data_IF_855725686172
#
_entry.id   IF_855725686172
#
_cell.length_a   1.000
_cell.length_b   1.000
_cell.length_c   1.000
_cell.angle_alpha   90.00
_cell.angle_beta   90.00
_cell.angle_gamma   90.00
#
_symmetry.space_group_name_H-M   'P 1'
#
loop_
_entity.id
_entity.type
_entity.pdbx_description
1 polymer ?
#
# COMPACT_ATOMS: atom_id res chain seq x y z
N UNK A 1 -4.16 26.43 15.85
CA UNK A 1 -5.25 25.73 14.71
C UNK A 1 -4.77 25.22 12.64
N UNK A 2 -3.83 26.70 12.09
CA UNK A 2 -3.93 26.41 10.94
C UNK A 2 -2.44 26.07 10.90
N UNK A 3 -1.23 25.80 11.35
CA UNK A 3 -0.38 24.69 11.30
C UNK A 3 -0.80 23.06 11.12
N UNK A 4 -1.83 22.78 12.51
CA UNK A 4 -2.48 21.46 12.24
C UNK A 4 -2.89 21.02 11.03
N UNK A 5 -3.73 21.49 9.85
CA UNK A 5 -4.59 21.48 9.36
C UNK A 5 -3.42 21.50 8.26
N UNK A 6 -2.95 22.61 8.13
CA UNK A 6 -1.61 22.39 6.91
C UNK A 6 -0.95 21.22 6.84
N UNK A 7 -0.39 20.68 8.59
CA UNK A 7 0.43 19.31 8.54
C UNK A 7 -0.21 17.89 8.13
N UNK A 8 -2.02 18.15 8.46
CA UNK A 8 -2.30 16.92 8.51
C UNK A 8 -3.05 17.12 6.64
N UNK A 9 -2.94 17.72 5.97
CA UNK A 9 -2.92 18.38 4.79
C UNK A 9 -2.02 17.65 4.11
N UNK A 10 -0.45 18.23 4.41
CA UNK A 10 0.29 17.18 3.52
C UNK A 10 0.72 15.85 4.03
N UNK A 11 0.38 15.85 5.02
CA UNK A 11 0.40 14.27 5.51
C UNK A 11 -0.73 13.18 4.67
N UNK A 12 -1.81 13.42 4.62
CA UNK A 12 -2.76 12.96 3.41
C UNK A 12 -2.24 12.85 2.01
N UNK A 13 -1.86 14.00 1.42
CA UNK A 13 -1.38 14.15 0.25
C UNK A 13 -0.20 12.88 -0.21
N UNK A 14 0.86 13.50 1.17
CA UNK A 14 2.03 12.66 0.89
C UNK A 14 1.84 10.85 0.77
N UNK A 15 0.68 10.66 2.01
CA UNK A 15 0.49 9.48 1.63
C UNK A 15 -0.48 8.60 0.51
N UNK A 16 -1.14 9.73 0.17
CA UNK A 16 -1.81 9.26 -1.17
C UNK A 16 -0.82 9.22 -2.30
N UNK A 17 0.15 10.37 -2.72
CA UNK A 17 0.96 10.20 -3.16
C UNK A 17 1.88 8.71 -3.51
N UNK A 18 2.38 8.47 -1.92
CA UNK A 18 2.82 7.30 -1.87
C UNK A 18 2.23 5.69 -1.85
N UNK A 19 0.97 5.51 -2.06
CA UNK A 19 0.16 4.82 -2.48
C UNK A 19 -0.09 4.53 -3.89
N UNK A 20 -0.21 5.93 -4.66
CA UNK A 20 0.37 5.77 -6.03
C UNK A 20 1.33 5.25 -6.88
N UNK A 21 2.48 5.93 -5.79
CA UNK A 21 3.94 5.35 -6.23
C UNK A 21 3.82 3.68 -6.54
N UNK A 22 3.28 3.54 -5.01
CA UNK A 22 3.43 1.99 -4.40
C UNK A 22 2.61 1.45 -5.80
N UNK A 23 1.92 1.61 -6.47
CA UNK A 23 1.17 0.86 -7.17
C UNK A 23 1.83 0.94 -8.73
N UNK A 24 2.44 2.13 -9.12
CA UNK A 24 3.19 2.03 -10.07
C UNK A 24 4.47 0.75 -10.02
N UNK A 25 5.13 1.02 -8.77
CA UNK A 25 6.06 0.23 -8.59
C UNK A 25 6.00 -0.98 -8.50
N UNK A 26 4.36 -1.65 -8.09
CA UNK A 26 4.11 -3.16 -7.99
C UNK A 26 4.44 -3.62 -9.72
N UNK A 27 3.37 -2.74 -10.53
CA UNK A 27 3.01 -3.05 -12.15
C UNK A 27 4.53 -2.45 -12.90
N UNK A 28 5.51 -2.05 -12.67
CA UNK A 28 6.67 -1.96 -13.24
C UNK A 28 7.70 -3.12 -12.37
N UNK A 29 7.40 -3.70 -11.37
CA UNK A 29 8.45 -4.65 -10.58
C UNK A 29 7.90 -6.11 -11.16
N UNK A 30 6.45 -6.14 -11.64
CA UNK A 30 5.94 -7.60 -12.30
C UNK A 30 6.57 -8.28 -13.22
N UNK A 31 7.00 -7.91 -14.44
CA UNK A 31 7.86 -9.10 -15.58
C UNK A 31 8.74 -9.01 -14.67
N UNK A 32 9.66 -7.83 -13.81
CA UNK A 32 11.07 -8.36 -13.20
C UNK A 32 10.75 -9.96 -12.38
N UNK A 33 9.83 -9.67 -11.46
CA UNK A 33 9.58 -10.83 -10.31
C UNK A 33 8.94 -12.42 -11.37
N UNK A 34 8.24 -12.14 -12.09
CA UNK A 34 8.39 -12.76 -12.81
C UNK A 34 8.98 -14.02 -13.30
N UNK A 35 10.11 -13.11 -13.89
CA UNK A 35 11.73 -13.50 -14.38
C UNK A 35 12.54 -14.38 -13.29
N UNK A 36 12.61 -13.49 -12.07
CA UNK A 36 13.22 -14.28 -10.56
C UNK A 36 12.85 -15.75 -10.72
N UNK A 37 11.24 -15.97 -10.47
CA UNK A 37 11.22 -17.07 -10.29
C UNK A 37 11.36 -18.51 -11.40
N UNK A 38 11.37 -17.66 -12.77
CA UNK A 38 11.65 -18.58 -13.86
C UNK A 38 12.87 -19.09 -13.39
N UNK A 39 13.64 -18.50 -12.57
CA UNK A 39 14.96 -18.39 -13.00
C UNK A 39 15.47 -19.19 -11.52
N UNK A 40 14.69 -19.12 -10.27
CA UNK A 40 15.24 -19.41 -9.07
C UNK A 40 14.60 -20.48 -8.55
N UNK A 41 13.32 -21.12 -9.37
CA UNK A 41 12.45 -22.54 -8.86
C UNK A 41 12.85 -23.30 -10.07
N UNK A 42 12.08 -24.64 -9.77
CA UNK A 42 12.06 -25.28 -10.66
C UNK A 42 10.95 -24.99 -11.71
N UNK A 43 11.35 -25.76 -13.26
CA UNK A 43 10.12 -25.52 -14.55
C UNK A 43 8.89 -26.13 -14.01
N UNK A 44 8.43 -27.08 -13.31
CA UNK A 44 7.41 -27.38 -12.48
C UNK A 44 6.79 -26.43 -11.84
N UNK A 45 7.43 -26.07 -10.73
CA UNK A 45 7.50 -24.63 -9.53
C UNK A 45 6.68 -23.34 -10.25
N UNK A 46 7.49 -22.68 -11.28
CA UNK A 46 7.98 -21.64 -11.64
C UNK A 46 6.22 -21.81 -12.80
N UNK A 47 6.02 -22.43 -13.32
CA UNK A 47 4.27 -23.04 -14.18
C UNK A 47 3.55 -22.25 -12.88
N UNK A 48 3.69 -23.08 -11.84
CA UNK A 48 2.51 -23.29 -11.00
C UNK A 48 1.80 -22.20 -10.18
N UNK A 49 3.28 -21.50 -10.03
CA UNK A 49 3.73 -20.07 -9.02
C UNK A 49 3.43 -18.67 -10.11
N UNK A 50 4.40 -18.49 -10.88
CA UNK A 50 3.91 -17.39 -11.63
C UNK A 50 2.51 -16.96 -12.12
N UNK A 51 1.44 -17.52 -12.38
CA UNK A 51 0.19 -17.19 -12.83
C UNK A 51 -0.41 -16.28 -11.46
N UNK A 52 -0.67 -16.93 -9.79
CA UNK A 52 -1.30 -16.05 -8.52
C UNK A 52 -1.00 -15.12 -8.65
N UNK A 53 0.65 -15.07 -8.68
CA UNK A 53 2.12 -14.02 -8.25
C UNK A 53 1.64 -12.73 -8.88
N UNK A 54 1.78 -13.28 -10.32
CA UNK A 54 1.56 -11.74 -11.06
C UNK A 54 -0.07 -11.76 -11.05
N UNK A 55 -1.21 -12.24 -11.11
CA UNK A 55 -2.20 -11.98 -11.48
C UNK A 55 -2.46 -10.95 -9.54
N UNK A 56 -2.17 -10.88 -8.67
CA UNK A 56 -1.16 -10.67 -7.46
C UNK A 56 -0.80 -9.17 -7.19
N UNK A 57 -0.04 -9.07 -8.37
CA UNK A 57 1.15 -7.83 -8.29
C UNK A 57 -0.05 -7.09 -9.06
N UNK A 58 -0.51 -7.42 -10.24
CA UNK A 58 -1.34 -6.69 -11.18
C UNK A 58 -2.59 -6.08 -10.55
N UNK A 59 -3.43 -6.87 -10.02
CA UNK A 59 -4.22 -6.64 -9.22
C UNK A 59 -4.19 -5.48 -7.60
N UNK A 60 -3.39 -5.82 -7.15
CA UNK A 60 -2.63 -4.76 -6.10
C UNK A 60 -2.66 -3.34 -6.61
N UNK A 61 -1.39 -3.38 -7.60
CA UNK A 61 -0.84 -2.46 -8.10
C UNK A 61 -1.89 -1.48 -8.45
N UNK A 62 -3.06 -2.17 -9.57
CA UNK A 62 -4.29 -1.55 -10.12
C UNK A 62 -4.79 -0.88 -9.09
N UNK A 63 -5.36 -1.51 -8.10
CA UNK A 63 -6.21 -0.87 -6.48
C UNK A 63 -5.25 0.06 -5.69
N UNK A 64 -3.94 -0.10 -5.95
CA UNK A 64 -3.36 0.99 -5.14
C UNK A 64 -3.23 2.30 -5.81
N UNK A 65 -3.32 2.59 -7.04
CA UNK A 65 -3.46 3.70 -8.09
C UNK A 65 -5.10 3.87 -7.32
N UNK A 66 -5.89 4.07 -7.09
CA UNK A 66 -6.96 4.77 -7.54
C UNK A 66 -7.09 5.06 -6.09
N UNK A 67 -6.65 4.72 -5.21
CA UNK A 67 -6.81 4.22 -3.47
C UNK A 67 -6.02 5.76 -3.14
N UNK A 68 -4.60 6.05 -3.57
CA UNK A 68 -3.92 6.93 -3.31
C UNK A 68 -4.19 8.07 -3.99
N UNK A 69 -5.09 8.22 -5.28
CA UNK A 69 -5.37 9.39 -5.86
C UNK A 69 -6.68 9.66 -4.97
N UNK A 70 -7.82 9.02 -4.86
CA UNK A 70 -8.80 9.21 -4.33
C UNK A 70 -8.25 10.00 -2.33
N UNK A 71 -7.35 9.25 -1.68
CA UNK A 71 -6.95 9.86 -0.60
C UNK A 71 -6.47 11.26 -1.20
N UNK A 72 -5.44 11.90 -2.31
CA UNK A 72 -4.61 12.81 -2.33
C UNK A 72 -6.35 13.87 -2.91
N UNK A 73 -7.01 13.49 -3.27
CA UNK A 73 -8.55 14.16 -3.98
C UNK A 73 -8.87 14.85 -2.71
N UNK A 74 -9.32 13.86 -1.81
CA UNK A 74 -10.05 14.06 -0.60
C UNK A 74 -9.16 14.84 0.57
N UNK A 75 -8.30 15.10 0.61
CA UNK A 75 -7.07 15.26 1.52
C UNK A 75 -7.80 16.88 1.72
N UNK A 76 -7.95 18.02 1.12
CA UNK A 76 -8.62 19.14 1.53
C UNK A 76 -9.69 19.28 1.75
N UNK A 77 -10.50 18.49 1.00
CA UNK A 77 -12.23 18.34 1.82
C UNK A 77 -12.36 17.79 3.15
N UNK A 78 -11.48 16.95 3.42
CA UNK A 78 -11.01 15.68 4.54
C UNK A 78 -10.80 16.69 5.90
N UNK A 79 -9.42 17.77 5.48
CA UNK A 79 -9.27 18.54 6.37
C UNK A 79 -10.18 19.81 6.96
N UNK A 80 -10.83 20.13 5.85
CA UNK A 80 -12.43 21.11 5.82
C UNK A 80 -13.83 20.45 6.57
N UNK A 81 -13.17 19.72 6.68
CA UNK A 81 -14.72 18.99 7.73
C UNK A 81 -15.99 17.67 6.72
N UNK A 82 -15.71 18.00 5.58
CA UNK A 82 -16.54 17.12 4.14
C UNK A 82 -16.69 15.45 5.06
N UNK A 83 -18.08 15.19 5.20
CA UNK A 83 -18.73 14.28 5.87
C UNK A 83 -18.10 12.90 4.67
N UNK A 84 -17.93 12.75 3.01
CA UNK A 84 -17.77 12.12 2.24
C UNK A 84 -16.08 12.14 2.06
N UNK A 85 -15.24 13.15 2.34
CA UNK A 85 -13.79 13.23 2.41
C UNK A 85 -13.68 12.95 3.20
N UNK A 86 -14.14 12.38 4.80
CA UNK A 86 -13.75 11.59 6.13
C UNK A 86 -13.93 10.43 5.63
N UNK A 87 -15.47 9.89 4.76
CA UNK A 87 -15.34 8.79 4.90
C UNK A 87 -14.11 7.94 3.59
N UNK A 88 -13.66 8.66 2.62
CA UNK A 88 -12.97 8.07 1.69
C UNK A 88 -11.84 8.21 2.65
N UNK A 89 -11.38 8.95 3.31
CA UNK A 89 -9.61 8.96 4.02
C UNK A 89 -9.72 7.54 4.89
N UNK A 90 -10.80 7.78 5.82
CA UNK A 90 -10.69 6.61 6.88
C UNK A 90 -11.11 5.12 6.55
N UNK A 91 -11.71 4.92 5.01
CA UNK A 91 -11.60 3.51 4.70
C UNK A 91 -10.67 3.30 3.98
N UNK A 92 -9.91 4.36 3.54
CA UNK A 92 -8.33 3.99 3.03
C UNK A 92 -7.52 3.74 3.64
N UNK A 93 -7.58 4.46 5.11
CA UNK A 93 -6.57 3.93 6.18
C UNK A 93 -6.73 2.81 7.05
N UNK A 94 -7.96 2.38 6.76
CA UNK A 94 -8.46 0.57 7.41
C UNK A 94 -8.08 -0.08 6.36
N UNK A 95 -8.38 -0.01 4.98
CA UNK A 95 -8.07 -0.98 3.99
C UNK A 95 -6.63 -0.93 3.84
N UNK A 96 -5.33 0.07 4.13
CA UNK A 96 -4.05 -0.25 4.03
C UNK A 96 -3.52 -0.58 5.44
N UNK A 97 -4.22 -0.34 6.37
CA UNK A 97 -3.69 -1.15 7.81
C UNK A 97 -4.40 -2.50 8.07
N UNK A 98 -5.38 -3.38 6.77
CA UNK A 98 -5.32 -4.26 7.28
C UNK A 98 -4.38 -5.18 6.16
N UNK A 99 -3.28 -4.37 5.61
CA UNK A 99 -2.45 -5.27 4.65
C UNK A 99 -0.77 -5.54 6.27
N UNK A 100 -0.56 -4.42 6.82
CA UNK A 100 0.23 -5.06 7.69
C UNK A 100 -0.15 -6.85 8.68
N UNK A 101 -1.23 -6.16 9.17
CA UNK A 101 -2.26 -7.66 9.58
C UNK A 101 -2.21 -8.88 9.06
N UNK A 102 -2.82 -8.18 7.98
CA UNK A 102 -2.59 -9.72 6.65
C UNK A 102 -1.38 -10.37 6.69
N UNK A 103 -0.53 -9.29 6.43
CA UNK A 103 0.90 -10.12 6.28
C UNK A 103 1.09 -11.01 7.20
N UNK A 104 1.58 -10.23 8.61
CA UNK A 104 1.65 -11.15 10.42
C UNK A 104 0.66 -12.16 10.57
N UNK A 105 -0.34 -12.23 9.96
CA UNK A 105 -1.24 -13.11 10.34
C UNK A 105 -1.14 -14.19 8.81
N UNK A 106 -0.84 -13.98 7.37
CA UNK A 106 -0.76 -15.26 6.88
C UNK A 106 0.42 -15.83 6.64
N UNK A 107 1.83 -14.63 6.26
CA UNK A 107 2.47 -15.40 5.98
C UNK A 107 3.71 -15.80 6.28
N UNK A 108 3.63 -16.01 7.65
CA UNK A 108 4.82 -16.95 8.79
C UNK A 108 5.71 -15.75 8.94
N UNK A 109 6.54 -16.40 9.78
CA UNK A 109 7.82 -15.23 10.15
C UNK A 109 8.84 -15.85 10.00
N UNK A 110 9.24 -17.07 9.46
CA UNK A 110 10.28 -18.25 9.31
C UNK A 110 11.75 -18.03 8.26
N UNK A 111 10.59 -17.31 7.04
CA UNK A 111 11.64 -16.81 5.46
C UNK A 111 11.33 -15.08 5.93
N UNK A 112 10.73 -14.84 6.37
CA UNK A 112 10.73 -13.24 6.41
C UNK A 112 11.06 -12.18 6.27
N UNK A 113 12.34 -12.74 6.89
CA UNK A 113 13.76 -11.55 6.93
C UNK A 113 14.86 -12.06 5.78
N UNK A 114 14.77 -13.12 4.84
CA UNK A 114 16.04 -13.64 4.24
C UNK A 114 15.37 -13.03 2.75
N UNK A 115 14.78 -11.87 2.77
CA UNK A 115 14.23 -11.09 1.51
C UNK A 115 13.75 -9.68 2.09
N UNK A 116 14.98 -9.09 1.66
CA UNK A 116 15.90 -7.31 1.89
C UNK A 116 14.42 -7.13 1.78
N UNK A 117 14.39 -6.80 0.39
CA UNK A 117 13.52 -5.63 -0.48
C UNK A 117 12.19 -5.86 0.13
N UNK A 118 11.59 -7.44 0.71
CA UNK A 118 9.98 -7.26 0.70
C UNK A 118 10.40 -6.97 2.26
N UNK A 119 10.96 -6.94 2.98
CA UNK A 119 11.19 -6.34 4.41
C UNK A 119 10.84 -4.70 4.37
N UNK A 120 11.65 -4.25 3.39
CA UNK A 120 11.83 -2.63 3.18
C UNK A 120 10.08 -2.66 2.61
N UNK A 121 9.65 -3.32 1.89
CA UNK A 121 8.25 -2.70 1.50
C UNK A 121 7.38 -2.87 2.51
N UNK A 122 7.27 -4.08 3.37
CA UNK A 122 6.67 -4.40 4.26
C UNK A 122 6.48 -3.46 5.76
N UNK A 123 8.19 -2.40 5.83
CA UNK A 123 8.44 -1.61 6.81
C UNK A 123 7.52 -0.39 6.24
N UNK A 124 7.23 0.23 4.66
CA UNK A 124 6.87 1.67 4.12
C UNK A 124 5.44 1.01 4.07
N UNK A 125 5.02 0.05 3.92
CA UNK A 125 3.06 -0.02 3.87
C UNK A 125 2.99 -0.19 5.68
N UNK A 126 3.78 -0.60 6.43
CA UNK A 126 3.52 0.24 8.36
C UNK A 126 3.12 1.07 8.96
N UNK A 127 4.37 1.75 7.77
CA UNK A 127 4.58 3.59 8.13
C UNK A 127 3.44 4.29 7.31
N UNK A 128 3.46 3.89 6.63
CA UNK A 128 1.87 4.29 5.63
C UNK A 128 0.84 4.04 6.18
N UNK A 129 0.44 2.63 6.53
CA UNK A 129 -0.65 2.56 7.34
C UNK A 129 -0.88 3.32 8.62
N UNK A 130 0.18 3.13 9.75
CA UNK A 130 0.28 4.02 11.01
C UNK A 130 -0.21 5.64 10.44
N UNK A 131 0.57 5.44 9.65
CA UNK A 131 0.50 7.64 9.06
C UNK A 131 -1.02 7.83 8.94
N UNK A 132 -1.79 7.04 7.65
CA UNK A 132 -2.97 7.12 7.68
C UNK A 132 -3.76 6.83 8.69
N UNK A 133 -4.15 6.06 9.82
CA UNK A 133 -4.70 5.87 10.69
C UNK A 133 -4.67 6.81 11.83
N UNK A 134 -3.46 7.55 12.07
CA UNK A 134 -2.96 8.98 12.71
C UNK A 134 -3.74 10.38 11.95
N UNK A 135 -3.81 10.56 10.75
CA UNK A 135 -4.09 11.58 10.19
C UNK A 135 -5.73 11.85 9.79
N UNK A 136 -6.36 10.62 9.41
CA UNK A 136 -7.48 10.18 9.44
C UNK A 136 -8.97 10.32 10.61
N UNK A 137 -8.22 9.78 11.16
CA UNK A 137 -8.94 9.34 12.66
C UNK A 137 -8.64 10.56 14.23
N UNK A 138 -7.39 11.75 13.63
CA UNK A 138 -7.16 12.61 14.55
C UNK A 138 -7.75 13.79 14.25
N UNK A 139 -7.84 14.53 15.32
CA UNK A 139 -8.49 16.05 15.46
C UNK A 139 -7.75 17.12 14.89
#
# INVERSE_FOLDING_TARGET
>A
MLKRSLTRLRLLRGAGILLVALGVVHLVATPHIATLVRDSASPASARWLTPPMLLNHILVGVLLIPLGYLTTYAAPYAVSGASWAQVVVRTTALSVATLPVALFALMGTRYYFDAPLFVVGVAVTVIVAVTLLIVAFGR
#
